data_IF_026660581487
#
_entry.id   IF_026660581487
#
_cell.length_a   1.000
_cell.length_b   1.000
_cell.length_c   1.000
_cell.angle_alpha   90.00
_cell.angle_beta   90.00
_cell.angle_gamma   90.00
#
_symmetry.space_group_name_H-M   'P 1'
#
loop_
_entity.id
_entity.type
_entity.pdbx_description
1 polymer ?
#
# COMPACT_ATOMS: atom_id res chain seq x y z
N UNK A 1 -4.28 15.49 16.06
CA UNK A 1 -3.59 14.88 15.68
C UNK A 1 -4.20 13.33 16.31
N UNK A 2 -3.86 12.42 15.22
CA UNK A 2 -3.52 10.92 15.96
C UNK A 2 -2.51 10.80 16.49
N UNK A 3 -2.72 10.30 17.75
CA UNK A 3 -1.16 9.65 18.51
C UNK A 3 -0.87 8.56 17.64
N UNK A 4 0.21 8.71 17.93
CA UNK A 4 1.12 7.41 17.16
C UNK A 4 1.45 6.37 18.19
N UNK A 5 1.08 5.47 18.13
CA UNK A 5 0.78 4.28 18.74
C UNK A 5 1.70 2.98 18.38
N UNK A 6 2.92 2.27 19.38
CA UNK A 6 3.68 1.53 19.37
C UNK A 6 2.81 0.37 19.69
N UNK A 7 2.78 -0.66 18.85
CA UNK A 7 2.51 -1.84 19.44
C UNK A 7 3.47 -3.27 19.03
N UNK A 8 3.10 -3.59 20.21
CA UNK A 8 3.61 -5.30 20.05
C UNK A 8 3.43 -5.94 18.64
N UNK A 9 4.37 -6.55 18.12
CA UNK A 9 4.35 -7.71 16.95
C UNK A 9 4.93 -9.30 16.91
N UNK A 10 4.98 -9.77 17.94
CA UNK A 10 5.39 -11.40 17.99
C UNK A 10 6.44 -10.55 19.26
N UNK A 11 7.29 -11.22 19.19
CA UNK A 11 8.43 -11.03 20.39
C UNK A 11 9.83 -10.89 20.04
N UNK A 12 9.79 -10.03 18.74
CA UNK A 12 10.91 -9.27 18.09
C UNK A 12 10.60 -8.58 17.19
N UNK A 13 9.89 -7.74 17.10
CA UNK A 13 9.07 -6.70 16.30
C UNK A 13 8.02 -5.81 16.89
N UNK A 14 7.96 -4.27 16.68
CA UNK A 14 7.14 -3.35 17.12
C UNK A 14 6.43 -2.90 15.75
N UNK A 15 5.47 -2.55 16.07
CA UNK A 15 4.74 -2.34 14.61
C UNK A 15 4.22 -0.65 15.48
N UNK A 16 4.54 0.46 14.52
CA UNK A 16 4.47 2.11 14.60
C UNK A 16 3.32 2.62 14.17
N UNK A 17 2.43 2.33 14.26
CA UNK A 17 1.00 3.46 13.51
C UNK A 17 0.92 4.69 13.89
N UNK A 18 0.40 5.78 12.98
CA UNK A 18 0.68 6.77 12.19
C UNK A 18 -0.57 7.34 11.72
N UNK A 19 -1.34 6.13 12.19
CA UNK A 19 -3.62 6.85 12.06
C UNK A 19 -4.20 5.60 11.61
N UNK A 20 -5.28 5.87 11.03
CA UNK A 20 -6.45 4.67 10.64
C UNK A 20 -6.79 5.66 8.88
N UNK A 21 -6.08 5.84 8.17
CA UNK A 21 -6.55 6.58 7.06
C UNK A 21 -5.21 6.16 6.37
N UNK A 22 -5.70 5.58 4.40
CA UNK A 22 -4.71 6.01 3.30
C UNK A 22 -4.96 7.77 3.17
N UNK A 23 -4.03 8.38 3.21
CA UNK A 23 -3.51 9.43 2.86
C UNK A 23 -1.86 9.88 2.87
N UNK A 24 -1.50 11.10 1.88
CA UNK A 24 -0.86 11.46 1.35
C UNK A 24 0.13 11.46 2.74
N UNK A 25 -0.63 12.43 3.81
CA UNK A 25 -0.44 12.89 4.95
C UNK A 25 0.87 11.97 6.26
N UNK A 26 -0.10 10.86 6.12
CA UNK A 26 0.06 9.79 7.03
C UNK A 26 1.65 9.04 6.28
N UNK A 27 1.38 8.62 4.98
CA UNK A 27 2.23 7.89 3.95
C UNK A 27 3.57 9.07 4.38
N UNK A 28 3.77 10.35 4.29
CA UNK A 28 4.93 11.08 4.16
C UNK A 28 5.38 10.73 5.79
N UNK A 29 4.61 10.80 6.75
CA UNK A 29 5.08 10.22 7.88
C UNK A 29 5.79 8.78 7.93
N UNK A 30 5.05 7.55 7.25
CA UNK A 30 5.72 6.45 7.23
C UNK A 30 6.88 6.64 6.48
N UNK A 31 6.95 6.93 5.16
CA UNK A 31 8.31 7.32 4.74
C UNK A 31 9.43 8.25 5.53
N UNK A 32 8.98 9.25 6.16
CA UNK A 32 9.55 9.94 7.19
C UNK A 32 10.52 9.73 8.02
N UNK A 33 9.71 8.19 8.92
CA UNK A 33 9.91 7.88 9.73
C UNK A 33 10.90 6.48 9.91
N UNK A 34 10.94 5.86 8.53
CA UNK A 34 11.65 4.58 8.18
C UNK A 34 13.48 5.43 8.16
N UNK A 35 13.12 6.89 7.01
CA UNK A 35 14.30 7.52 6.97
C UNK A 35 15.24 7.50 8.31
N UNK A 36 14.38 8.16 9.02
CA UNK A 36 14.90 8.73 10.38
C UNK A 36 15.76 7.73 11.08
N UNK A 37 15.09 6.10 10.88
CA UNK A 37 15.84 5.16 11.97
C UNK A 37 16.65 4.70 11.01
N UNK A 38 17.16 4.60 9.23
CA UNK A 38 18.08 4.43 8.71
C UNK A 38 18.69 5.31 9.02
N UNK A 39 18.80 6.32 8.92
CA UNK A 39 19.75 7.42 8.75
C UNK A 39 20.28 7.80 10.69
N UNK A 40 19.66 7.13 11.48
CA UNK A 40 20.42 6.28 13.00
C UNK A 40 21.15 5.37 12.98
N UNK A 41 20.95 4.38 11.94
CA UNK A 41 22.00 3.08 11.70
C UNK A 41 21.63 2.23 13.39
N UNK A 42 20.52 2.00 13.99
CA UNK A 42 20.46 1.50 15.17
C UNK A 42 20.68 -0.24 15.24
N UNK A 43 22.00 -0.18 15.81
CA UNK A 43 22.33 -1.78 15.54
C UNK A 43 21.42 -2.80 16.57
N UNK A 44 21.38 -3.72 15.77
CA UNK A 44 19.93 -4.83 15.99
C UNK A 44 18.77 -4.27 15.51
N UNK A 45 18.71 -3.35 15.02
CA UNK A 45 16.99 -3.45 13.94
C UNK A 45 17.69 -4.27 12.44
N UNK A 46 16.69 -5.52 12.35
CA UNK A 46 17.32 -6.32 11.45
C UNK A 46 16.77 -5.85 9.86
N UNK A 47 15.22 -5.52 10.19
CA UNK A 47 14.32 -4.73 8.89
C UNK A 47 13.20 -4.00 9.26
N UNK A 48 12.61 -3.46 8.19
CA UNK A 48 11.64 -2.99 8.51
C UNK A 48 10.86 -2.54 7.32
N UNK A 49 9.45 -3.05 7.65
CA UNK A 49 8.66 -3.43 6.63
C UNK A 49 7.60 -1.92 6.70
N UNK A 50 7.43 -1.22 5.88
CA UNK A 50 6.54 -0.07 5.83
C UNK A 50 4.98 -0.35 5.10
N UNK A 51 3.99 -0.18 5.67
CA UNK A 51 2.48 -0.17 4.68
C UNK A 51 1.81 1.17 4.69
N UNK A 52 0.87 1.46 4.63
CA UNK A 52 0.12 2.66 4.24
C UNK A 52 0.10 3.81 5.02
N UNK A 53 -0.18 3.22 6.81
CA UNK A 53 0.25 3.87 7.76
C UNK A 53 0.90 3.81 9.17
N UNK A 54 1.64 2.27 8.67
CA UNK A 54 2.45 1.97 9.94
C UNK A 54 3.71 1.54 9.22
N UNK A 55 4.96 1.43 10.23
CA UNK A 55 6.18 1.12 9.97
C UNK A 55 6.25 -0.37 11.32
N UNK A 56 6.35 -1.87 10.18
CA UNK A 56 6.67 -2.74 11.42
C UNK A 56 8.43 -2.89 11.24
N UNK A 57 9.09 -2.95 12.11
CA UNK A 57 10.79 -2.75 12.45
C UNK A 57 11.02 -4.02 13.45
N UNK A 58 11.66 -5.28 12.66
CA UNK A 58 12.19 -6.15 13.54
C UNK A 58 13.28 -6.07 13.77
N UNK A 59 14.05 -6.73 14.74
CA UNK A 59 14.76 -6.28 15.68
C UNK A 59 15.78 -7.83 16.23
N UNK A 60 16.57 -7.65 16.51
CA UNK A 60 17.04 -8.86 17.47
C UNK A 60 17.22 -8.48 18.97
N UNK A 61 16.79 -9.10 19.97
CA UNK A 61 16.34 -9.03 21.18
C UNK A 61 17.32 -9.12 21.88
N UNK A 62 18.57 -9.77 21.72
CA UNK A 62 19.91 -10.31 22.38
C UNK A 62 20.72 -9.50 21.89
N UNK A 63 20.58 -8.28 20.88
CA UNK A 63 21.70 -7.27 20.52
C UNK A 63 21.12 -5.69 20.94
N UNK A 64 19.69 -5.72 20.54
CA UNK A 64 19.10 -4.70 21.39
C UNK A 64 17.78 -4.75 22.32
N UNK A 65 17.69 -4.73 23.27
CA UNK A 65 16.77 -4.51 24.42
C UNK A 65 15.53 -3.74 24.29
N UNK A 66 14.01 -4.43 24.23
CA UNK A 66 13.04 -3.86 23.48
C UNK A 66 12.47 -2.51 23.78
N UNK A 67 12.78 -2.36 25.26
CA UNK A 67 12.94 -0.84 26.05
C UNK A 67 13.32 0.07 25.49
N UNK A 68 14.37 -0.01 24.75
CA UNK A 68 15.71 0.69 24.54
C UNK A 68 14.74 1.28 22.90
N UNK A 69 14.44 0.18 22.02
CA UNK A 69 13.92 0.04 21.06
C UNK A 69 13.10 0.96 20.94
N UNK A 70 11.59 0.41 21.70
CA UNK A 70 10.58 1.37 21.92
C UNK A 70 10.96 3.09 22.09
N UNK A 71 12.33 3.57 23.13
CA UNK A 71 12.19 4.55 23.30
C UNK A 71 13.03 5.22 21.85
N UNK A 72 13.98 4.73 20.92
CA UNK A 72 14.96 5.50 20.33
C UNK A 72 13.05 5.34 18.85
N UNK A 73 12.13 4.18 18.91
CA UNK A 73 11.01 4.59 18.24
C UNK A 73 10.26 5.95 18.64
N UNK A 74 9.44 5.87 19.95
CA UNK A 74 9.17 6.94 20.05
C UNK A 74 9.94 8.44 19.53
N UNK A 75 11.21 8.49 19.91
CA UNK A 75 11.71 9.59 20.08
C UNK A 75 11.95 10.16 18.44
N UNK A 76 12.06 9.14 17.22
CA UNK A 76 11.94 9.25 15.83
C UNK A 76 10.92 9.39 15.59
N UNK A 77 9.61 9.29 16.25
CA UNK A 77 8.32 9.71 15.76
C UNK A 77 7.75 11.09 16.05
N UNK A 78 8.49 11.28 16.97
CA UNK A 78 8.09 12.66 17.46
C UNK A 78 8.78 13.55 17.24
N UNK A 79 10.00 13.54 16.47
CA UNK A 79 10.91 14.21 16.00
C UNK A 79 10.59 14.51 14.32
N UNK A 80 9.66 13.90 13.41
CA UNK A 80 9.47 13.95 11.95
C UNK A 80 9.66 14.96 11.57
N UNK A 81 10.18 15.12 10.54
CA UNK A 81 10.52 16.16 9.79
C UNK A 81 10.19 15.70 8.47
N UNK A 82 8.57 16.20 8.23
CA UNK A 82 8.11 15.01 6.61
C UNK A 82 8.27 16.76 5.98
N UNK A 83 9.64 16.62 5.27
CA UNK A 83 9.76 17.21 4.35
C UNK A 83 9.24 16.63 2.68
N UNK A 84 8.22 17.61 1.77
CA UNK A 84 8.00 17.36 0.61
C UNK A 84 9.45 16.70 0.02
N UNK A 85 9.18 14.92 -0.02
CA UNK A 85 10.61 14.72 -0.50
C UNK A 85 10.23 14.99 -2.32
N UNK A 86 11.46 15.55 -2.88
CA UNK A 86 11.83 15.99 -4.43
C UNK A 86 10.78 15.33 -5.40
N UNK A 87 10.70 15.82 -6.79
CA UNK A 87 10.72 15.44 -7.90
C UNK A 87 10.02 13.66 -7.89
N UNK A 88 8.75 13.65 -7.77
CA UNK A 88 8.38 12.47 -7.61
C UNK A 88 8.40 11.96 -9.30
N UNK A 89 8.97 10.64 -9.37
CA UNK A 89 9.21 10.05 -10.82
C UNK A 89 7.42 9.47 -10.95
N UNK A 90 6.95 10.11 -12.37
CA UNK A 90 5.31 9.35 -12.31
C UNK A 90 6.25 8.57 -13.94
N UNK A 91 5.46 7.34 -13.69
CA UNK A 91 5.51 6.10 -14.58
C UNK A 91 4.20 6.06 -15.72
N UNK A 92 3.97 6.25 -16.57
CA UNK A 92 2.83 6.13 -17.70
C UNK A 92 2.72 4.38 -17.78
N UNK A 93 2.09 3.77 -17.58
CA UNK A 93 1.81 2.37 -17.56
C UNK A 93 0.44 2.06 -18.45
N UNK A 94 0.24 1.67 -19.55
CA UNK A 94 -0.41 1.55 -20.42
C UNK A 94 -1.18 0.34 -20.20
N UNK A 95 -2.93 0.25 -19.88
CA UNK A 95 -4.03 -0.97 -19.70
C UNK A 95 -4.72 -0.97 -20.92
N UNK A 96 -5.12 -2.24 -21.18
CA UNK A 96 -6.49 -2.41 -21.85
C UNK A 96 -7.23 -3.17 -20.97
N UNK A 97 -8.26 -2.33 -21.13
CA UNK A 97 -10.27 -3.02 -20.39
C UNK A 97 -11.03 -3.64 -21.70
N UNK A 98 -10.68 -3.87 -22.49
CA UNK A 98 -11.15 -4.78 -23.52
C UNK A 98 -11.07 -6.23 -22.85
N UNK A 99 -12.32 -7.16 -23.51
CA UNK A 99 -12.22 -8.41 -23.32
C UNK A 99 -11.12 -9.33 -24.01
N UNK A 100 -10.26 -10.09 -23.25
CA UNK A 100 -10.95 -11.16 -22.34
C UNK A 100 -10.33 -10.71 -20.59
N UNK A 101 -9.58 -9.54 -20.91
CA UNK A 101 -8.72 -8.65 -19.88
C UNK A 101 -9.49 -8.28 -18.14
N UNK A 102 -10.96 -7.64 -18.95
CA UNK A 102 -11.60 -7.13 -17.77
C UNK A 102 -12.79 -8.01 -17.30
N UNK A 103 -12.06 -9.39 -16.67
CA UNK A 103 -14.03 -10.11 -16.45
C UNK A 103 -14.39 -9.70 -15.59
N UNK A 104 -14.14 -8.87 -14.64
CA UNK A 104 -14.92 -8.27 -13.54
C UNK A 104 -15.31 -6.68 -13.84
N UNK A 105 -15.49 -6.41 -15.04
CA UNK A 105 -15.83 -4.95 -15.49
C UNK A 105 -17.01 -4.80 -14.90
N UNK A 106 -18.34 -6.18 -15.63
CA UNK A 106 -19.37 -5.57 -15.23
C UNK A 106 -20.04 -5.94 -13.80
N UNK A 107 -19.36 -6.34 -13.29
CA UNK A 107 -19.52 -6.41 -11.79
C UNK A 107 -18.93 -4.95 -10.95
N UNK A 108 -18.15 -4.45 -11.26
CA UNK A 108 -17.54 -3.10 -10.76
C UNK A 108 -18.47 -1.95 -11.44
N UNK A 109 -19.41 -1.86 -12.67
CA UNK A 109 -20.16 -0.98 -13.40
C UNK A 109 -21.79 -1.43 -12.80
N UNK A 110 -21.85 -2.53 -12.44
CA UNK A 110 -23.25 -2.90 -11.60
C UNK A 110 -23.19 -2.25 -9.92
N UNK A 111 -21.54 -2.33 -9.68
CA UNK A 111 -21.78 -1.93 -7.72
C UNK A 111 -21.65 -0.01 -7.84
N UNK A 112 -20.78 0.01 -8.85
CA UNK A 112 -20.63 1.92 -9.10
C UNK A 112 -21.76 2.56 -9.74
N UNK A 113 -22.37 1.67 -10.43
CA UNK A 113 -24.16 2.27 -11.97
C UNK A 113 -23.44 3.08 -12.73
N UNK A 114 -21.93 3.19 -12.56
CA UNK A 114 -21.28 3.90 -13.78
C UNK A 114 -21.12 2.94 -15.36
N UNK A 115 -21.22 3.70 -16.35
CA UNK A 115 -20.98 2.91 -17.36
C UNK A 115 -19.88 2.92 -17.80
N UNK A 116 -19.63 1.81 -18.59
CA UNK A 116 -17.77 1.10 -18.55
C UNK A 116 -16.85 2.55 -19.31
N UNK A 117 -17.30 3.08 -19.90
CA UNK A 117 -16.52 4.70 -20.38
C UNK A 117 -16.16 5.19 -19.42
N UNK A 118 -17.10 5.44 -18.33
CA UNK A 118 -16.86 6.41 -16.96
C UNK A 118 -15.85 5.76 -16.24
N UNK A 119 -16.58 4.34 -15.62
CA UNK A 119 -15.50 3.15 -14.73
C UNK A 119 -13.83 3.38 -15.72
N UNK A 120 -13.72 3.36 -17.23
CA UNK A 120 -12.53 3.90 -17.57
C UNK A 120 -11.43 4.71 -17.34
N UNK A 121 -12.72 6.22 -17.28
CA UNK A 121 -11.99 6.91 -17.60
C UNK A 121 -11.61 7.58 -15.52
N UNK A 122 -12.38 7.28 -14.86
CA UNK A 122 -12.01 7.95 -13.34
C UNK A 122 -11.18 6.91 -13.33
N UNK A 123 -10.74 5.34 -13.60
CA UNK A 123 -9.88 4.57 -13.11
C UNK A 123 -8.84 5.21 -13.76
N UNK A 124 -7.93 5.25 -15.06
CA UNK A 124 -7.44 5.75 -16.02
C UNK A 124 -6.71 7.50 -16.35
N UNK A 125 -7.32 8.22 -15.68
CA UNK A 125 -7.15 9.71 -15.82
C UNK A 125 -6.19 10.21 -14.66
N UNK A 126 -6.04 9.61 -13.31
CA UNK A 126 -5.74 9.77 -12.12
C UNK A 126 -4.36 9.74 -12.12
N UNK A 127 -3.39 10.06 -11.47
CA UNK A 127 -2.31 9.87 -11.00
C UNK A 127 -2.19 8.88 -9.62
N UNK A 128 -1.90 8.14 -9.27
CA UNK A 128 -1.74 6.98 -8.19
C UNK A 128 -0.51 6.74 -7.89
N UNK A 129 -0.90 6.80 -6.09
CA UNK A 129 0.43 6.80 -5.40
C UNK A 129 1.02 5.40 -4.67
N UNK A 130 1.89 4.83 -4.90
CA UNK A 130 2.65 3.66 -4.59
C UNK A 130 3.05 3.88 -2.75
N UNK A 131 2.13 3.15 -2.15
CA UNK A 131 2.31 3.32 -0.32
C UNK A 131 3.14 2.29 0.12
N UNK A 132 2.69 1.39 -0.75
CA UNK A 132 3.95 -0.04 -0.29
C UNK A 132 4.40 -1.11 -1.30
N UNK A 133 5.09 -2.48 -1.13
CA UNK A 133 5.03 -3.26 -2.10
C UNK A 133 4.77 -4.83 -0.80
N UNK A 134 4.27 -5.41 -1.40
CA UNK A 134 3.55 -6.29 -0.30
C UNK A 134 2.58 -7.89 -1.35
N UNK A 135 2.10 -8.43 -0.49
CA UNK A 135 1.07 -9.56 -0.91
C UNK A 135 2.67 -10.34 -1.91
N UNK A 136 2.60 -10.13 -2.98
CA UNK A 136 3.67 -10.61 -4.33
C UNK A 136 4.91 -9.49 -4.09
N UNK A 137 5.98 -10.58 -4.70
CA UNK A 137 7.04 -9.23 -5.09
C UNK A 137 6.86 -8.65 -6.54
N UNK A 138 7.09 -7.16 -6.07
CA UNK A 138 6.76 -6.40 -6.77
C UNK A 138 5.35 -6.14 -7.07
N UNK A 139 4.43 -6.38 -6.13
CA UNK A 139 3.08 -5.76 -6.51
C UNK A 139 3.01 -4.62 -5.73
N UNK A 140 2.27 -3.84 -5.83
CA UNK A 140 2.46 -2.38 -5.99
C UNK A 140 1.17 -1.93 -5.78
N UNK A 141 0.77 -1.89 -3.61
CA UNK A 141 -0.74 -0.86 -3.44
C UNK A 141 -0.62 0.29 -3.95
N UNK A 142 -1.72 0.85 -5.03
CA UNK A 142 -2.02 1.89 -5.37
C UNK A 142 -2.66 2.71 -4.43
N UNK A 143 -3.31 3.75 -4.00
CA UNK A 143 -3.69 4.70 -3.72
C UNK A 143 -3.91 6.13 -4.40
N UNK A 144 -5.13 6.45 -3.93
CA UNK A 144 -5.60 7.52 -4.84
C UNK A 144 -6.70 7.79 -6.01
N UNK A 145 -7.58 6.54 -5.72
CA UNK A 145 -8.45 5.88 -6.67
C UNK A 145 -9.37 6.69 -6.40
N UNK A 146 -10.61 7.11 -7.42
CA UNK A 146 -11.71 7.41 -7.17
C UNK A 146 -12.58 6.71 -6.13
N UNK A 147 -12.70 8.00 -5.13
CA UNK A 147 -13.55 7.10 -4.27
C UNK A 147 -15.31 6.56 -4.81
N UNK A 148 -15.64 6.87 -5.55
CA UNK A 148 -16.75 6.51 -6.71
C UNK A 148 -16.88 4.76 -7.18
N UNK A 149 -15.44 4.73 -7.46
CA UNK A 149 -15.12 3.20 -7.78
C UNK A 149 -14.87 2.32 -7.04
N UNK A 150 -15.04 2.46 -5.53
CA UNK A 150 -14.58 1.10 -4.35
C UNK A 150 -15.68 0.57 -4.84
N UNK A 151 -14.98 -0.53 -4.65
CA UNK A 151 -16.02 -1.67 -4.83
C UNK A 151 -15.47 -3.02 -4.37
N UNK A 152 -16.26 -3.86 -3.55
CA UNK A 152 -16.00 -5.19 -2.52
C UNK A 152 -15.02 -6.16 -3.51
N UNK A 153 -14.10 -6.63 -2.92
CA UNK A 153 -13.38 -7.65 -3.38
C UNK A 153 -14.39 -8.81 -3.55
N UNK A 154 -14.13 -9.56 -4.50
CA UNK A 154 -14.80 -10.75 -4.46
C UNK A 154 -15.08 -12.01 -3.55
N UNK A 155 -15.86 -12.21 -3.46
CA UNK A 155 -16.54 -12.90 -1.88
C UNK A 155 -15.64 -14.18 -2.07
N UNK A 156 -15.91 -14.86 -2.93
CA UNK A 156 -14.53 -15.90 -2.87
C UNK A 156 -13.22 -15.88 -3.53
N UNK A 157 -11.48 -15.71 -3.07
CA UNK A 157 -10.92 -15.36 -3.69
C UNK A 157 -10.43 -16.06 -5.28
N UNK A 158 -10.15 -15.97 -6.21
CA UNK A 158 -9.93 -16.96 -7.60
C UNK A 158 -8.63 -17.63 -7.27
N UNK A 159 -8.62 -19.40 -7.58
CA UNK A 159 -7.64 -19.83 -7.84
C UNK A 159 -5.97 -18.97 -8.44
N UNK A 160 -6.78 -18.60 -9.60
CA UNK A 160 -5.94 -18.03 -10.37
C UNK A 160 -6.10 -16.89 -10.98
N UNK A 161 -5.64 -15.39 -10.68
CA UNK A 161 -5.37 -14.04 -11.29
C UNK A 161 -4.33 -14.03 -12.65
N UNK A 162 -4.19 -14.19 -13.57
CA UNK A 162 -2.93 -13.56 -14.39
C UNK A 162 -1.92 -12.88 -14.07
N UNK A 163 -0.66 -12.88 -14.23
CA UNK A 163 0.37 -11.49 -14.65
C UNK A 163 0.05 -10.52 -14.95
N UNK A 164 -0.16 -9.45 -14.79
CA UNK A 164 -0.59 -8.30 -14.97
C UNK A 164 -1.82 -8.08 -15.54
N UNK A 165 -2.76 -8.70 -14.55
CA UNK A 165 -4.01 -8.16 -14.33
C UNK A 165 -4.01 -6.85 -13.44
N UNK A 166 -4.95 -6.01 -13.46
CA UNK A 166 -5.25 -4.75 -12.56
C UNK A 166 -6.53 -5.08 -12.10
N UNK A 167 -6.45 -4.88 -10.94
CA UNK A 167 -7.84 -5.02 -9.99
C UNK A 167 -8.14 -3.73 -9.14
N UNK A 168 -9.38 -3.94 -9.08
CA UNK A 168 -10.12 -2.89 -7.42
C UNK A 168 -10.14 -3.54 -6.59
N UNK A 169 -9.82 -3.52 -5.40
CA UNK A 169 -10.20 -4.07 -4.00
C UNK A 169 -10.18 -3.00 -2.94
N UNK A 170 -12.07 -2.46 -2.51
CA UNK A 170 -12.09 -1.78 -1.59
C UNK A 170 -11.90 -0.40 -2.48
N UNK A 171 -11.37 0.56 -1.64
CA UNK A 171 -10.69 1.87 -2.45
C UNK A 171 -9.69 1.91 -3.06
N UNK A 172 -8.78 0.62 -3.06
CA UNK A 172 -7.40 1.24 -3.87
C UNK A 172 -7.36 0.20 -4.83
N UNK A 173 -6.29 0.03 -6.29
CA UNK A 173 -6.29 -0.74 -7.20
C UNK A 173 -4.51 -1.41 -7.30
N UNK A 174 -4.11 -2.12 -7.76
CA UNK A 174 -3.23 -2.54 -8.26
C UNK A 174 -3.07 -3.38 -9.27
N UNK A 175 -1.58 -3.68 -9.50
CA UNK A 175 -1.08 -4.68 -10.56
C UNK A 175 -0.31 -5.57 -10.38
N UNK A 176 -0.98 -6.99 -10.51
CA UNK A 176 -0.36 -8.08 -10.10
C UNK A 176 0.80 -8.42 -11.06
N UNK A 177 2.10 -8.54 -10.47
CA UNK A 177 3.42 -9.13 -11.31
C UNK A 177 3.48 -9.87 -11.52
N UNK A 178 2.63 -11.25 -10.87
CA UNK A 178 2.83 -12.67 -10.91
C UNK A 178 1.65 -13.03 -11.13
N UNK A 179 1.27 -14.16 -11.90
CA UNK A 179 0.51 -14.58 -11.15
C UNK A 179 0.08 -15.70 -10.06
N UNK A 180 -1.41 -15.64 -9.24
CA UNK A 180 -1.44 -15.58 -8.05
C UNK A 180 -2.94 -15.76 -7.73
N UNK A 181 -2.98 -16.41 -6.82
CA UNK A 181 -5.00 -15.71 -6.01
C UNK A 181 -4.94 -14.79 -5.80
N UNK A 182 -6.46 -14.31 -5.90
CA UNK A 182 -6.48 -13.07 -5.29
C UNK A 182 -7.63 -13.13 -5.35
N UNK A 183 -8.21 -11.89 -4.74
CA UNK A 183 -9.88 -11.69 -4.38
C UNK A 183 -10.25 -10.22 -4.95
N UNK A 184 -9.31 -9.32 -5.37
CA UNK A 184 -9.64 -7.75 -6.33
C UNK A 184 -10.27 -8.32 -7.75
N UNK A 185 -11.67 -7.11 -7.82
CA UNK A 185 -12.09 -7.20 -9.25
C UNK A 185 -10.69 -6.79 -9.93
N UNK A 186 -10.77 -7.93 -11.51
CA UNK A 186 -9.97 -7.54 -12.45
C UNK A 186 -10.62 -7.01 -13.44
N UNK A 187 -10.06 -5.98 -13.65
CA UNK A 187 -10.81 -4.69 -14.48
C UNK A 187 -9.79 -3.94 -15.57
N UNK A 188 -9.22 -4.44 -15.73
CA UNK A 188 -7.92 -3.69 -17.37
C UNK A 188 -6.92 -5.06 -17.24
N UNK A 189 -5.34 -4.91 -17.75
CA UNK A 189 -4.81 -5.87 -18.14
C UNK A 189 -3.39 -4.53 -18.61
N UNK A 190 -2.12 -4.72 -17.93
CA UNK A 190 -1.15 -4.38 -18.44
C UNK A 190 0.31 -5.49 -18.50
N UNK A 191 1.48 -5.15 -19.73
CA UNK A 191 2.32 -6.10 -19.99
C UNK A 191 3.84 -5.36 -19.69
#
# INVERSE_FOLDING_TARGET
MEQVKILIAGDSAYTVEFGNRICEEIGGKVTAFQKALEDRNIKGIREMIPTFRSVTVFYDPLILPGEKLVRELKEAAENLSVKQTGKRKIYHIPVCYEEPFCPDMNTVMEHTKFTREEVIRLHSEREYRIYMLGFLPGFAYLGGMDERLETPRLKSPRVKIEAGSVGIGGNQTGIYPLASPGGWQSVSYTH
#
